data_IF_357151234794
#
_entry.id   IF_357151234794
#
_cell.length_a   1.000
_cell.length_b   1.000
_cell.length_c   1.000
_cell.angle_alpha   90.00
_cell.angle_beta   90.00
_cell.angle_gamma   90.00
#
_symmetry.space_group_name_H-M   'P 1'
#
loop_
_entity.id
_entity.type
_entity.pdbx_description
1 polymer ?
#
# COMPACT_ATOMS: atom_id res chain seq x y z
N UNK A 1 -23.60 -4.70 3.12
CA UNK A 1 -22.37 -3.73 3.38
C UNK A 1 -21.33 -4.33 2.27
N UNK A 2 -21.41 -5.48 2.47
CA UNK A 2 -20.09 -6.57 2.05
C UNK A 2 -20.36 -6.82 0.38
N UNK A 3 -19.34 -6.33 -0.70
CA UNK A 3 -20.13 -6.51 -1.78
C UNK A 3 -19.74 -7.86 -2.54
N UNK A 4 -19.79 -8.34 -3.35
CA UNK A 4 -20.24 -9.93 -3.95
C UNK A 4 -19.33 -10.09 -5.00
N UNK A 5 -18.78 -10.70 -5.74
CA UNK A 5 -18.13 -11.54 -6.74
C UNK A 5 -18.61 -12.61 -7.35
N UNK A 6 -18.82 -12.56 -8.66
CA UNK A 6 -19.17 -13.75 -9.35
C UNK A 6 -18.07 -14.35 -10.09
N UNK A 7 -17.06 -13.52 -10.24
CA UNK A 7 -15.56 -14.01 -11.05
C UNK A 7 -14.80 -14.82 -9.95
N UNK A 8 -14.53 -15.79 -11.10
CA UNK A 8 -13.39 -17.11 -10.30
C UNK A 8 -12.37 -16.88 -10.32
N UNK A 9 -11.56 -17.17 -9.31
CA UNK A 9 -9.87 -17.17 -9.70
C UNK A 9 -9.48 -17.68 -10.40
N UNK A 10 -8.46 -17.16 -10.61
CA UNK A 10 -7.59 -17.90 -12.11
C UNK A 10 -6.68 -18.44 -11.46
N UNK A 11 -5.63 -19.43 -12.16
CA UNK A 11 -4.91 -20.29 -11.55
C UNK A 11 -3.29 -19.29 -10.65
N UNK A 12 -3.30 -18.64 -11.19
CA UNK A 12 -2.17 -17.67 -10.72
C UNK A 12 -3.11 -17.01 -9.33
N UNK A 13 -4.15 -16.47 -9.32
CA UNK A 13 -4.89 -16.07 -8.08
C UNK A 13 -5.09 -16.85 -6.93
N UNK A 14 -5.42 -18.09 -7.73
CA UNK A 14 -5.84 -18.68 -6.78
C UNK A 14 -4.43 -18.88 -5.88
N UNK A 15 -3.69 -19.17 -6.44
CA UNK A 15 -1.64 -19.97 -5.71
C UNK A 15 -1.32 -18.85 -5.20
N UNK A 16 -1.78 -17.51 -5.22
CA UNK A 16 -1.12 -16.41 -4.85
C UNK A 16 -2.03 -16.48 -3.23
N UNK A 17 -3.17 -16.38 -3.56
CA UNK A 17 -4.16 -16.92 -2.23
C UNK A 17 -3.97 -17.78 -1.22
N UNK A 18 -3.62 -18.93 -1.88
CA UNK A 18 -3.09 -20.12 -1.03
C UNK A 18 -1.72 -20.27 -0.30
N UNK A 19 -1.04 -19.42 -0.88
CA UNK A 19 0.76 -19.28 -0.35
C UNK A 19 0.36 -17.37 0.79
N UNK A 20 -0.28 -16.66 0.41
CA UNK A 20 -0.71 -15.80 1.62
C UNK A 20 -1.31 -16.38 2.85
N UNK A 21 -2.49 -17.52 2.75
CA UNK A 21 -3.00 -18.29 3.17
C UNK A 21 -2.41 -18.87 4.69
N UNK A 22 -0.83 -19.63 3.38
CA UNK A 22 0.15 -20.49 4.02
C UNK A 22 1.36 -19.34 4.91
N UNK A 23 1.14 -18.51 4.58
CA UNK A 23 2.31 -17.63 5.61
C UNK A 23 1.86 -17.12 6.63
N UNK A 24 0.77 -17.05 6.61
CA UNK A 24 -0.10 -16.12 7.97
C UNK A 24 -0.67 -16.83 8.81
N UNK A 25 -0.86 -18.36 8.60
CA UNK A 25 -0.94 -19.62 9.05
C UNK A 25 0.33 -20.03 10.03
N UNK A 26 1.29 -20.19 8.95
CA UNK A 26 2.32 -20.43 9.93
C UNK A 26 2.92 -19.30 10.82
N UNK A 27 2.93 -17.97 9.97
CA UNK A 27 3.35 -17.00 11.25
C UNK A 27 2.68 -16.83 12.18
N UNK A 28 1.15 -16.81 12.44
CA UNK A 28 0.37 -16.97 13.77
C UNK A 28 0.81 -18.04 14.47
N UNK A 29 0.88 -18.98 14.30
CA UNK A 29 1.45 -20.32 14.83
C UNK A 29 2.45 -19.86 15.78
N UNK A 30 3.75 -19.34 14.99
CA UNK A 30 5.34 -19.26 15.60
C UNK A 30 5.37 -17.93 16.25
N UNK A 31 4.42 -17.01 16.47
CA UNK A 31 4.52 -15.73 17.19
C UNK A 31 3.70 -16.04 18.37
N UNK A 32 2.73 -17.52 18.65
CA UNK A 32 2.35 -17.41 19.87
C UNK A 32 3.53 -18.10 20.68
N UNK A 33 4.79 -19.09 19.57
CA UNK A 33 5.90 -19.78 20.80
C UNK A 33 7.05 -18.75 20.98
N UNK A 34 7.29 -17.78 19.81
CA UNK A 34 8.07 -16.83 20.08
C UNK A 34 7.85 -15.52 19.59
N UNK A 35 8.11 -14.79 20.48
CA UNK A 35 7.48 -13.14 19.82
C UNK A 35 8.52 -12.48 19.34
N UNK A 36 9.51 -12.81 18.69
CA UNK A 36 10.32 -12.24 18.22
C UNK A 36 10.48 -13.03 16.61
N UNK A 37 9.76 -14.22 16.69
CA UNK A 37 9.36 -14.48 15.28
C UNK A 37 9.34 -14.15 13.92
N UNK A 38 10.43 -14.79 12.67
CA UNK A 38 9.61 -13.64 11.82
C UNK A 38 10.40 -15.22 10.63
N UNK A 39 9.84 -15.50 9.30
CA UNK A 39 10.21 -16.48 8.29
C UNK A 39 11.42 -15.96 8.17
N UNK A 40 12.34 -17.03 7.46
CA UNK A 40 13.93 -17.02 7.56
C UNK A 40 14.16 -15.88 6.71
N UNK A 41 13.55 -15.72 5.69
CA UNK A 41 13.51 -14.53 4.66
C UNK A 41 12.30 -13.74 4.47
N UNK A 42 12.02 -12.40 4.56
CA UNK A 42 10.90 -11.51 4.14
C UNK A 42 9.98 -12.29 2.90
N UNK A 43 8.75 -13.07 3.14
CA UNK A 43 7.91 -13.46 2.05
C UNK A 43 7.13 -12.08 1.12
N UNK A 44 7.51 -10.64 1.56
CA UNK A 44 7.07 -9.87 0.50
C UNK A 44 7.84 -8.41 1.15
N UNK A 45 8.02 -7.91 0.34
CA UNK A 45 8.77 -6.84 -0.07
C UNK A 45 8.42 -5.69 -0.27
N UNK A 46 8.35 -4.93 -0.06
CA UNK A 46 7.56 -3.46 -0.60
C UNK A 46 9.06 -1.98 -1.20
N UNK A 47 9.12 -1.63 -2.13
CA UNK A 47 10.32 -1.12 -2.47
C UNK A 47 9.50 0.50 -2.87
N UNK A 48 9.96 1.47 -2.07
CA UNK A 48 9.59 2.56 -2.34
C UNK A 48 10.76 3.62 -3.17
N UNK A 49 10.35 3.20 -4.45
CA UNK A 49 11.77 3.43 -5.48
C UNK A 49 11.98 4.54 -5.28
N UNK A 50 11.29 6.15 -5.35
CA UNK A 50 11.46 7.25 -5.09
C UNK A 50 10.79 8.19 -4.61
N UNK A 51 11.22 9.28 -3.92
CA UNK A 51 10.52 10.51 -2.91
C UNK A 51 9.54 11.09 -4.41
N UNK A 52 10.25 11.40 -5.10
CA UNK A 52 9.49 11.88 -6.36
C UNK A 52 8.18 11.61 -6.74
N UNK A 53 7.17 12.42 -7.18
CA UNK A 53 6.01 12.44 -7.20
C UNK A 53 5.75 13.30 -8.42
N UNK A 54 5.02 13.16 -9.83
CA UNK A 54 4.13 14.44 -10.69
C UNK A 54 3.19 14.70 -10.47
N UNK A 55 2.55 14.37 -9.05
CA UNK A 55 1.40 15.28 -8.89
C UNK A 55 1.32 15.23 -7.56
N UNK A 56 0.71 16.28 -7.12
CA UNK A 56 0.12 17.11 -5.68
C UNK A 56 -1.12 16.89 -4.67
N UNK A 57 -1.47 15.62 -4.42
CA UNK A 57 -3.07 15.29 -4.55
C UNK A 57 -3.23 15.58 -3.11
N UNK A 58 -4.38 15.97 -3.12
CA UNK A 58 -4.87 16.70 -1.76
C UNK A 58 -5.10 15.81 -0.26
N UNK A 59 -5.13 14.41 -1.10
CA UNK A 59 -5.07 13.44 0.07
C UNK A 59 -3.90 12.77 0.42
N UNK A 60 -3.10 13.38 -0.08
CA UNK A 60 -1.50 12.30 -0.23
C UNK A 60 -0.69 12.59 1.40
N UNK A 61 -0.39 11.66 2.08
CA UNK A 61 0.64 12.23 3.46
C UNK A 61 1.47 12.60 3.11
N UNK A 62 2.28 12.45 1.93
CA UNK A 62 3.61 12.86 1.45
C UNK A 62 3.71 13.74 0.70
N UNK A 63 2.75 14.69 0.34
CA UNK A 63 2.92 16.15 -0.36
C UNK A 63 2.11 16.46 -0.88
N UNK A 64 0.53 16.71 -0.16
CA UNK A 64 -0.43 17.72 0.59
C UNK A 64 0.41 19.01 0.97
N UNK A 65 -0.61 19.94 1.19
CA UNK A 65 -0.20 20.83 1.89
C UNK A 65 0.34 20.73 3.48
N UNK A 66 0.01 19.57 4.16
CA UNK A 66 0.68 18.96 5.60
C UNK A 66 1.57 17.26 4.93
N UNK A 67 1.78 17.58 3.73
CA UNK A 67 2.88 16.10 3.96
C UNK A 67 4.01 16.03 4.29
N UNK A 68 4.48 14.89 4.46
CA UNK A 68 5.77 14.78 5.30
C UNK A 68 7.02 15.29 4.11
N UNK A 69 6.60 15.04 2.89
CA UNK A 69 7.94 15.35 2.13
C UNK A 69 8.34 16.93 1.74
N UNK A 70 7.28 17.52 2.52
CA UNK A 70 7.41 19.17 2.18
C UNK A 70 9.38 19.58 2.97
N UNK A 71 9.38 19.11 4.23
CA UNK A 71 10.33 19.61 4.97
C UNK A 71 11.48 18.64 4.88
N UNK A 72 11.80 17.97 3.61
CA UNK A 72 12.66 17.00 3.07
C UNK A 72 13.07 18.58 2.11
N UNK A 73 14.63 18.19 2.34
CA UNK A 73 15.55 19.25 1.46
C UNK A 73 15.37 18.84 -0.03
N UNK A 74 15.36 19.74 -1.12
CA UNK A 74 15.16 19.75 -2.50
C UNK A 74 16.24 18.27 -2.92
N UNK A 75 17.46 18.27 -1.98
CA UNK A 75 17.85 16.99 -2.60
C UNK A 75 17.43 15.85 -2.25
N UNK A 76 16.94 15.65 -1.01
CA UNK A 76 16.06 14.20 -0.60
C UNK A 76 14.94 14.24 -1.15
N UNK A 77 14.24 15.15 -1.72
CA UNK A 77 13.00 14.95 -2.25
C UNK A 77 13.22 14.27 -3.93
N UNK A 78 14.45 14.66 -3.94
CA UNK A 78 14.87 13.88 -5.14
C UNK A 78 15.61 12.05 -5.18
N UNK A 79 15.66 11.94 -4.00
CA UNK A 79 16.38 10.44 -3.75
C UNK A 79 14.94 9.64 -4.26
N UNK A 80 16.58 8.22 -4.87
CA UNK A 80 15.80 7.26 -5.25
C UNK A 80 16.55 5.79 -5.15
N UNK A 81 15.94 5.11 -5.29
CA UNK A 81 16.47 3.52 -4.54
C UNK A 81 17.67 3.16 -5.48
N UNK A 82 18.53 2.65 -4.66
CA UNK A 82 19.47 2.05 -6.02
C UNK A 82 19.61 1.07 -6.00
N UNK A 83 20.09 0.84 -7.74
CA UNK A 83 19.59 -0.36 -8.40
C UNK A 83 20.35 -1.93 -7.44
N UNK A 84 21.35 -1.48 -6.51
CA UNK A 84 22.47 -2.79 -6.14
C UNK A 84 21.34 -3.26 -5.37
N UNK A 85 20.66 -2.27 -4.39
CA UNK A 85 19.80 -2.83 -3.29
C UNK A 85 18.73 -3.65 -4.15
N UNK A 86 18.08 -2.92 -4.91
CA UNK A 86 16.96 -3.73 -5.79
C UNK A 86 17.72 -5.25 -6.21
N UNK A 87 18.43 -4.99 -6.56
CA UNK A 87 19.06 -6.29 -7.08
C UNK A 87 19.47 -7.47 -5.99
N UNK A 88 19.85 -6.75 -4.68
CA UNK A 88 20.17 -7.45 -3.29
C UNK A 88 19.10 -8.50 -3.26
N UNK A 89 17.99 -7.02 -3.11
CA UNK A 89 17.05 -7.67 -2.26
C UNK A 89 15.87 -8.90 -3.38
N UNK A 90 15.74 -8.88 -4.59
CA UNK A 90 15.91 -9.51 -5.80
C UNK A 90 15.76 -10.65 -5.44
N UNK A 91 18.01 -10.91 -5.92
CA UNK A 91 18.20 -12.03 -5.50
C UNK A 91 18.32 -12.40 -4.34
N UNK A 92 18.50 -11.76 -3.25
CA UNK A 92 18.19 -12.75 -1.90
C UNK A 92 16.84 -13.54 -1.26
N UNK A 93 15.67 -12.85 -2.02
CA UNK A 93 14.63 -13.32 -1.76
C UNK A 93 13.66 -14.64 -2.79
N UNK A 94 15.03 -14.57 -3.67
CA UNK A 94 14.58 -15.46 -4.82
C UNK A 94 13.71 -16.77 -5.20
N UNK A 95 14.48 -17.59 -4.17
CA UNK A 95 14.03 -18.72 -3.24
C UNK A 95 12.60 -19.23 -2.83
N UNK A 96 12.33 -17.47 -2.40
CA UNK A 96 10.90 -17.57 -1.64
C UNK A 96 10.29 -17.03 -2.59
N UNK A 97 10.60 -16.55 -3.64
CA UNK A 97 9.65 -16.33 -4.84
C UNK A 97 8.87 -14.56 -3.98
N UNK A 98 8.98 -13.51 -2.80
CA UNK A 98 8.83 -12.84 -2.21
C UNK A 98 8.09 -11.32 -3.62
N UNK A 99 6.85 -11.50 -2.59
CA UNK A 99 5.52 -10.44 -3.64
C UNK A 99 6.42 -9.41 -3.21
N UNK A 100 6.54 -8.42 -4.40
CA UNK A 100 6.88 -7.25 -4.46
C UNK A 100 6.40 -6.05 -4.81
N UNK A 101 6.00 -5.64 -4.19
CA UNK A 101 5.27 -4.08 -4.17
C UNK A 101 6.09 -2.77 -4.50
N UNK A 102 6.25 -2.19 -5.50
CA UNK A 102 6.35 -1.00 -6.25
C UNK A 102 5.69 0.22 -6.08
N UNK A 103 6.26 1.04 -5.18
CA UNK A 103 5.55 2.36 -4.84
C UNK A 103 6.32 3.61 -4.65
N UNK A 104 5.68 4.35 -4.28
CA UNK A 104 6.58 5.60 -3.91
C UNK A 104 5.98 7.16 -3.88
N UNK A 105 6.18 8.04 -4.25
CA UNK A 105 5.63 9.41 -5.00
C UNK A 105 5.49 8.26 -6.02
N UNK A 106 5.96 8.60 -7.37
CA UNK A 106 5.56 7.77 -8.60
C UNK A 106 6.52 7.07 -9.00
N UNK A 107 6.53 5.92 -9.08
CA UNK A 107 7.63 4.72 -9.01
C UNK A 107 8.12 4.60 -10.47
N UNK A 108 7.26 5.05 -11.54
CA UNK A 108 7.47 5.00 -12.34
C UNK A 108 8.14 6.87 -13.52
N UNK A 109 8.09 7.07 -12.44
CA UNK A 109 9.96 8.46 -12.29
C UNK A 109 10.95 7.90 -11.90
N UNK A 110 11.10 6.79 -11.85
CA UNK A 110 12.63 6.27 -10.90
C UNK A 110 13.46 6.16 -12.48
N UNK A 111 14.57 6.99 -12.47
CA UNK A 111 15.63 7.20 -13.72
C UNK A 111 16.00 6.05 -14.39
N UNK A 112 15.91 4.99 -13.86
CA UNK A 112 16.99 3.60 -14.44
C UNK A 112 15.59 2.56 -14.01
N UNK A 113 14.39 3.06 -13.94
CA UNK A 113 13.04 1.84 -14.14
C UNK A 113 13.10 1.07 -14.90
N UNK A 114 13.70 1.39 -16.14
CA UNK A 114 14.13 -0.16 -17.39
C UNK A 114 15.05 -0.82 -16.96
N UNK A 115 15.68 -0.68 -16.08
CA UNK A 115 16.76 -1.23 -15.12
C UNK A 115 16.00 -2.54 -14.55
N UNK A 116 15.23 -1.73 -13.04
CA UNK A 116 14.30 -2.29 -12.05
C UNK A 116 13.66 -3.50 -13.28
N UNK A 117 12.81 -3.17 -14.07
CA UNK A 117 12.15 -4.30 -14.66
C UNK A 117 12.90 -5.10 -15.62
N UNK A 118 14.07 -4.92 -15.75
CA UNK A 118 15.08 -6.31 -16.95
C UNK A 118 15.47 -7.00 -14.93
N UNK A 119 15.62 -6.32 -13.69
CA UNK A 119 15.92 -7.68 -12.82
C UNK A 119 14.22 -8.12 -12.04
N UNK A 120 13.17 -7.53 -12.47
CA UNK A 120 12.07 -8.36 -12.02
C UNK A 120 12.02 -9.22 -13.17
N UNK A 121 11.70 -8.92 -14.45
CA UNK A 121 11.99 -10.49 -15.67
C UNK A 121 12.51 -11.48 -15.19
N UNK A 122 14.05 -11.06 -14.95
CA UNK A 122 15.08 -11.95 -14.34
C UNK A 122 14.78 -13.19 -13.29
N UNK A 123 13.95 -12.61 -12.53
CA UNK A 123 13.48 -13.29 -11.09
C UNK A 123 11.34 -13.25 -10.89
N UNK A 124 10.81 -14.49 -11.77
CA UNK A 124 9.72 -14.15 -12.02
C UNK A 124 8.69 -14.62 -10.67
N UNK A 125 8.26 -13.45 -10.13
CA UNK A 125 7.11 -13.19 -9.03
C UNK A 125 6.41 -12.62 -9.34
N UNK A 126 5.23 -12.29 -8.20
CA UNK A 126 3.88 -11.39 -7.97
C UNK A 126 4.43 -9.90 -8.15
N UNK A 127 4.16 -9.06 -8.73
CA UNK A 127 4.92 -7.60 -8.42
C UNK A 127 3.51 -6.70 -8.66
N UNK A 128 2.97 -6.00 -7.93
CA UNK A 128 2.61 -4.96 -7.55
C UNK A 128 3.07 -3.73 -7.86
N UNK A 129 2.35 -3.25 -9.11
CA UNK A 129 3.05 -1.48 -9.28
C UNK A 129 1.89 -0.81 -8.90
N UNK A 130 2.16 0.41 -7.71
CA UNK A 130 1.01 1.11 -7.11
C UNK A 130 1.41 2.58 -8.53
N UNK A 131 0.80 3.31 -9.37
CA UNK A 131 0.94 4.16 -9.88
C UNK A 131 0.05 4.99 -10.19
N UNK A 132 -0.14 6.63 -10.41
CA UNK A 132 -0.99 7.21 -10.78
C UNK A 132 -1.30 7.29 -12.36
N UNK A 133 -0.52 6.29 -13.07
CA UNK A 133 -0.91 5.75 -14.58
C UNK A 133 -0.17 6.78 -15.46
N UNK A 134 -0.16 7.81 -15.48
CA UNK A 134 0.20 9.08 -16.36
C UNK A 134 1.73 8.73 -17.38
N UNK A 135 2.59 7.88 -16.69
CA UNK A 135 3.96 7.64 -17.10
C UNK A 135 3.61 5.97 -18.06
N UNK A 136 2.27 5.62 -17.88
CA UNK A 136 2.47 3.97 -18.55
C UNK A 136 3.08 4.31 -20.36
N UNK A 137 2.01 5.14 -21.32
CA UNK A 137 3.12 4.99 -22.40
C UNK A 137 4.19 5.74 -22.27
N UNK A 138 5.39 6.08 -21.52
CA UNK A 138 6.29 6.34 -22.01
C UNK A 138 7.41 5.36 -21.54
N UNK A 139 6.52 4.26 -20.23
CA UNK A 139 7.29 2.92 -19.93
C UNK A 139 7.30 1.93 -20.13
N UNK A 140 6.28 1.57 -21.33
CA UNK A 140 5.37 0.48 -21.78
C UNK A 140 6.23 -0.78 -22.20
N UNK A 141 7.27 0.11 -22.89
CA UNK A 141 8.47 -1.50 -23.16
C UNK A 141 8.72 -2.27 -21.93
N UNK A 142 9.23 -1.02 -20.66
CA UNK A 142 9.52 -1.80 -19.53
C UNK A 142 8.81 -2.51 -18.69
N UNK A 143 7.21 -2.13 -18.51
CA UNK A 143 6.23 -2.79 -18.26
C UNK A 143 5.98 -3.85 -18.67
N UNK A 144 6.03 -4.12 -20.25
CA UNK A 144 5.40 -5.74 -20.75
C UNK A 144 6.83 -6.34 -20.44
N UNK A 145 7.99 -5.97 -20.35
CA UNK A 145 9.26 -7.10 -20.16
C UNK A 145 9.11 -7.62 -18.24
N UNK A 146 8.70 -7.20 -17.85
CA UNK A 146 8.14 -7.45 -16.34
C UNK A 146 7.65 -8.77 -16.63
N UNK A 147 6.49 -8.58 -17.29
CA UNK A 147 6.12 -10.23 -17.39
C UNK A 147 4.89 -10.55 -16.91
N UNK A 148 3.61 -11.64 -17.12
CA UNK A 148 2.84 -12.10 -15.97
C UNK A 148 2.13 -11.32 -14.39
N UNK A 149 3.37 -11.92 -13.99
CA UNK A 149 3.22 -11.59 -12.45
C UNK A 149 3.06 -10.11 -12.06
N UNK A 150 3.06 -9.41 -13.02
CA UNK A 150 3.00 -7.57 -13.09
C UNK A 150 1.16 -7.82 -12.82
N UNK A 151 0.90 -7.07 -11.71
CA UNK A 151 -0.72 -5.91 -11.72
C UNK A 151 -0.47 -4.86 -11.34
N UNK A 152 -0.62 -4.30 -12.49
CA UNK A 152 -0.82 -2.56 -12.44
C UNK A 152 -1.90 -1.89 -11.77
N UNK A 153 -1.50 -1.55 -10.49
CA UNK A 153 -2.65 -0.82 -9.51
C UNK A 153 -2.83 0.64 -9.83
N UNK A 154 -3.57 0.69 -10.94
CA UNK A 154 -4.09 2.14 -11.03
C UNK A 154 -4.51 2.90 -10.23
N UNK A 155 -3.91 4.16 -9.83
CA UNK A 155 -5.00 4.93 -8.39
C UNK A 155 -5.82 5.48 -9.67
N UNK A 156 -6.91 5.66 -9.20
CA UNK A 156 -7.92 6.57 -10.26
C UNK A 156 -9.22 6.52 -8.82
N UNK A 157 -9.84 7.89 -8.17
CA UNK A 157 -10.12 8.30 -7.14
C UNK A 157 -11.87 8.66 -7.69
N UNK A 158 -12.26 7.78 -8.62
CA UNK A 158 -13.87 8.05 -9.18
C UNK A 158 -13.83 8.62 -10.83
N UNK A 159 -15.03 9.73 -11.28
CA UNK A 159 -15.39 9.52 -12.65
C UNK A 159 -15.05 11.30 -12.76
N UNK A 160 -14.00 11.34 -14.20
CA UNK A 160 -13.79 12.68 -14.59
C UNK A 160 -13.74 13.87 -13.54
N UNK A 161 -14.85 14.50 -12.51
CA UNK A 161 -14.50 15.80 -12.07
C UNK A 161 -13.86 14.70 -10.28
N UNK A 162 -14.81 13.80 -10.33
CA UNK A 162 -14.33 13.38 -8.46
C UNK A 162 -12.56 13.45 -8.69
N UNK A 163 -12.14 12.59 -9.73
CA UNK A 163 -10.51 11.87 -9.44
C UNK A 163 -9.70 13.47 -9.63
N UNK A 164 -10.34 14.05 -10.67
CA UNK A 164 -9.42 15.56 -10.77
C UNK A 164 -9.53 16.88 -9.39
N UNK A 165 -10.99 16.64 -9.04
CA UNK A 165 -10.96 17.43 -7.08
C UNK A 165 -9.70 16.37 -6.42
N UNK A 166 -9.30 15.76 -6.41
CA UNK A 166 -8.41 15.15 -5.71
C UNK A 166 -6.66 14.63 -6.24
N UNK A 167 -6.76 14.88 -7.29
CA UNK A 167 -5.14 14.58 -7.87
C UNK A 167 -4.77 15.54 -8.77
N UNK A 168 -5.80 16.21 -9.46
CA UNK A 168 -5.51 17.57 -10.53
C UNK A 168 -6.12 17.58 -11.74
N UNK A 169 -6.27 18.53 -12.62
CA UNK A 169 -7.30 19.25 -13.66
C UNK A 169 -6.18 18.43 -14.62
N UNK A 170 -7.43 17.55 -15.47
CA UNK A 170 -6.74 17.00 -16.70
C UNK A 170 -5.87 15.72 -16.52
N UNK A 171 -5.70 14.72 -15.34
CA UNK A 171 -5.58 13.59 -14.76
C UNK A 171 -6.44 12.74 -15.25
N UNK A 172 -7.37 12.46 -15.37
CA UNK A 172 -8.47 11.62 -15.53
C UNK A 172 -8.65 11.12 -16.87
N UNK A 173 -8.76 12.22 -18.24
CA UNK A 173 -8.65 11.45 -18.95
C UNK A 173 -7.34 10.83 -19.58
N UNK A 174 -6.41 11.37 -18.97
CA UNK A 174 -4.58 10.86 -19.30
C UNK A 174 -4.87 9.89 -18.58
N UNK A 175 -5.35 9.62 -17.29
CA UNK A 175 -5.36 8.26 -16.76
C UNK A 175 -5.63 7.04 -17.53
N UNK A 176 -7.33 7.25 -17.91
CA UNK A 176 -7.94 6.25 -18.75
C UNK A 176 -7.07 6.09 -19.85
N UNK A 177 -6.98 6.93 -20.71
CA UNK A 177 -6.19 6.49 -22.31
C UNK A 177 -5.17 5.77 -22.03
N UNK A 178 -4.60 5.67 -21.04
CA UNK A 178 -3.17 4.89 -20.70
C UNK A 178 -3.82 3.21 -19.71
N UNK A 179 -5.04 3.75 -19.28
CA UNK A 179 -5.63 2.10 -18.97
C UNK A 179 -6.25 1.36 -19.74
N UNK A 180 -6.58 2.20 -21.10
CA UNK A 180 -7.47 1.91 -22.24
C UNK A 180 -6.37 1.24 -22.89
N UNK A 181 -5.14 1.54 -22.98
CA UNK A 181 -4.39 1.18 -23.90
C UNK A 181 -3.14 -0.20 -23.45
N UNK A 182 -3.24 -0.41 -21.99
CA UNK A 182 -3.32 -1.76 -21.41
C UNK A 182 -3.88 -2.75 -21.44
N UNK A 183 -5.16 -2.63 -21.35
CA UNK A 183 -6.01 -3.41 -21.56
C UNK A 183 -6.39 -4.09 -23.10
N UNK A 184 -6.35 -2.84 -23.90
CA UNK A 184 -6.45 -3.55 -25.21
C UNK A 184 -4.83 -4.54 -26.07
N UNK A 185 -3.73 -3.95 -25.14
CA UNK A 185 -3.17 -4.82 -25.52
C UNK A 185 -2.88 -6.01 -24.25
N UNK A 186 -3.54 -6.16 -23.28
CA UNK A 186 -4.26 -7.20 -23.10
C UNK A 186 -4.75 -8.35 -23.59
N UNK A 187 -5.80 -8.00 -24.71
CA UNK A 187 -6.90 -8.85 -25.14
C UNK A 187 -5.87 -8.90 -26.65
N UNK A 188 -5.52 -8.07 -27.06
CA UNK A 188 -4.16 -8.43 -28.15
C UNK A 188 -2.98 -9.72 -27.70
N UNK A 189 -2.58 -9.97 -26.38
CA UNK A 189 -1.72 -11.11 -25.76
C UNK A 189 -0.35 -10.29 -25.71
N UNK A 190 0.05 -8.75 -26.03
CA UNK A 190 0.94 -8.47 -25.82
C UNK A 190 1.19 -7.86 -24.14
N UNK A 191 0.28 -7.71 -23.61
CA UNK A 191 0.48 -7.39 -21.87
C UNK A 191 -0.04 -8.64 -21.42
N UNK A 192 0.47 -9.21 -20.44
CA UNK A 192 0.34 -10.55 -20.12
C UNK A 192 0.07 -10.38 -18.37
N UNK A 193 0.08 -9.05 -17.61
CA UNK A 193 -0.43 -8.92 -16.76
C UNK A 193 -1.83 -8.32 -16.47
N UNK A 194 -1.95 -8.20 -15.61
CA UNK A 194 -3.00 -7.51 -14.52
C UNK A 194 -3.52 -6.14 -14.87
N UNK A 195 -4.80 -5.16 -14.95
CA UNK A 195 -4.88 -4.24 -14.11
C UNK A 195 -6.34 -3.98 -13.40
N UNK A 196 -5.42 -3.12 -12.68
CA UNK A 196 -6.21 -2.85 -11.46
C UNK A 196 -6.69 -1.95 -11.01
N UNK A 197 -7.41 -1.45 -10.46
CA UNK A 197 -7.88 -0.36 -9.96
C UNK A 197 -7.87 0.15 -8.47
N UNK A 198 -7.22 1.01 -8.04
CA UNK A 198 -7.43 1.81 -6.14
C UNK A 198 -8.46 2.59 -6.28
N UNK A 199 -9.27 2.85 -5.91
CA UNK A 199 -10.06 4.26 -5.88
C UNK A 199 -10.13 4.35 -4.30
N UNK A 200 -9.34 5.71 -3.89
CA UNK A 200 -9.67 6.15 -2.13
C UNK A 200 -11.15 6.89 -2.40
N UNK A 201 -11.64 6.04 -1.45
CA UNK A 201 -12.95 6.55 -0.93
C UNK A 201 -13.24 8.16 -0.11
N UNK A 202 -13.24 9.00 -0.95
CA UNK A 202 -13.29 10.55 -0.66
C UNK A 202 -14.95 11.19 -0.37
N UNK A 203 -14.87 12.71 -0.11
CA UNK A 203 -15.96 13.34 0.04
C UNK A 203 -16.99 13.46 -1.36
N UNK A 204 -16.06 13.27 -2.67
CA UNK A 204 -16.36 13.36 -3.85
C UNK A 204 -16.80 11.88 -4.42
N UNK A 205 -16.72 10.88 -3.88
CA UNK A 205 -16.71 9.66 -4.67
C UNK A 205 -17.81 9.02 -3.62
N UNK A 206 -18.10 9.38 -2.71
CA UNK A 206 -18.85 9.23 -1.85
C UNK A 206 -20.03 9.67 -2.13
N UNK A 207 -21.71 8.30 -2.30
CA UNK A 207 -22.68 8.64 -3.46
C UNK A 207 -22.55 8.13 -4.96
N UNK A 208 -21.47 7.94 -5.86
CA UNK A 208 -20.81 7.37 -7.00
C UNK A 208 -19.81 6.43 -6.88
N UNK A 209 -20.07 5.76 -6.00
CA UNK A 209 -19.34 4.36 -6.05
C UNK A 209 -19.87 3.34 -7.04
N UNK A 210 -21.09 3.73 -7.02
CA UNK A 210 -22.15 2.48 -7.62
C UNK A 210 -21.38 2.75 -9.36
N UNK A 211 -21.64 3.79 -9.13
CA UNK A 211 -21.66 4.48 -10.65
C UNK A 211 -19.71 3.86 -11.15
N UNK A 212 -19.08 4.30 -10.50
CA UNK A 212 -18.01 4.13 -10.78
C UNK A 212 -17.36 2.62 -10.72
N UNK A 213 -18.45 1.67 -9.82
CA UNK A 213 -17.85 0.20 -10.39
C UNK A 213 -18.98 0.11 -11.28
N UNK A 214 -19.84 0.25 -11.86
CA UNK A 214 -20.66 -0.46 -13.35
C UNK A 214 -19.48 0.34 -14.27
N UNK A 215 -18.93 1.70 -14.06
CA UNK A 215 -18.11 1.88 -15.05
C UNK A 215 -16.54 1.11 -15.21
N UNK A 216 -16.08 0.26 -14.04
CA UNK A 216 -14.73 -0.40 -14.21
C UNK A 216 -15.43 -1.68 -14.58
N UNK A 217 -16.73 -2.69 -14.24
CA UNK A 217 -16.71 -3.47 -14.76
C UNK A 217 -16.88 -3.76 -16.17
N UNK A 218 -17.52 -2.78 -16.93
CA UNK A 218 -17.65 -2.48 -18.14
C UNK A 218 -16.42 -2.10 -19.31
N UNK A 219 -15.23 -1.45 -18.42
CA UNK A 219 -14.12 -1.30 -19.05
C UNK A 219 -13.60 -2.71 -19.12
N UNK A 220 -13.73 -3.55 -17.84
CA UNK A 220 -12.91 -5.11 -17.99
C UNK A 220 -11.77 -5.28 -17.24
N UNK A 221 -11.64 -4.38 -16.20
CA UNK A 221 -10.34 -4.22 -15.39
C UNK A 221 -10.15 -6.12 -14.40
N UNK A 222 -9.70 -6.17 -14.17
CA UNK A 222 -9.29 -7.57 -13.13
C UNK A 222 -9.66 -7.22 -11.62
N UNK A 223 -9.65 -6.16 -11.02
CA UNK A 223 -9.79 -5.73 -9.47
C UNK A 223 -9.98 -4.18 -9.34
N UNK A 224 -10.97 -4.07 -8.38
CA UNK A 224 -11.53 -2.27 -8.01
C UNK A 224 -10.83 -2.56 -6.40
N UNK A 225 -9.97 -1.71 -5.82
CA UNK A 225 -10.16 -2.37 -4.38
C UNK A 225 -10.76 -0.13 -4.06
N UNK A 226 -11.80 -0.51 -3.31
CA UNK A 226 -11.84 1.04 -2.26
C UNK A 226 -11.11 1.51 -1.35
N UNK A 227 -10.52 2.04 -0.83
CA UNK A 227 -9.15 2.55 -0.46
C UNK A 227 -10.22 3.45 0.90
N UNK A 228 -9.96 3.35 1.97
CA UNK A 228 -10.66 4.28 3.13
C UNK A 228 -9.33 5.16 3.24
N UNK A 229 -9.87 6.38 3.48
CA UNK A 229 -8.37 7.43 4.09
C UNK A 229 -8.08 6.95 5.12
N UNK A 230 -6.55 6.78 5.60
CA UNK A 230 -6.38 6.91 6.82
C UNK A 230 -5.83 7.98 7.94
N UNK A 231 -7.06 8.84 7.97
CA UNK A 231 -7.19 10.28 9.02
C UNK A 231 -6.71 9.28 10.59
N UNK A 232 -5.76 9.77 10.66
CA UNK A 232 -4.98 10.06 12.00
C UNK A 232 -5.77 11.15 12.83
N UNK A 233 -6.51 11.03 13.76
CA UNK A 233 -6.83 12.21 14.59
C UNK A 233 -5.83 13.13 15.22
N UNK A 234 -5.56 13.99 15.49
CA UNK A 234 -4.63 14.67 16.27
C UNK A 234 -4.66 14.09 17.83
N UNK A 235 -5.80 13.73 18.48
CA UNK A 235 -5.66 12.78 19.54
C UNK A 235 -5.00 11.42 19.75
N UNK A 236 -5.38 10.58 18.39
CA UNK A 236 -4.91 9.60 18.35
C UNK A 236 -3.35 9.76 17.70
N UNK A 237 -2.69 10.94 17.49
CA UNK A 237 -1.53 11.16 16.97
C UNK A 237 -0.41 11.48 18.18
N UNK A 238 -1.46 12.21 19.11
CA UNK A 238 -0.79 12.65 20.83
C UNK A 238 -0.41 11.47 20.94
N UNK A 239 -1.57 10.31 21.35
CA UNK A 239 -1.28 8.97 21.74
C UNK A 239 -0.14 8.27 20.88
N UNK A 240 0.14 8.42 19.99
CA UNK A 240 1.35 7.55 19.41
C UNK A 240 2.50 7.79 19.28
N UNK A 241 2.65 9.71 20.08
CA UNK A 241 3.96 10.47 20.30
C UNK A 241 3.94 9.70 21.87
N UNK A 242 2.70 9.68 22.78
CA UNK A 242 3.73 9.17 24.03
C UNK A 242 3.92 8.05 24.06
N UNK A 243 3.19 6.45 23.56
CA UNK A 243 3.15 5.41 23.02
C UNK A 243 5.06 5.01 21.96
N UNK A 244 5.17 6.11 21.58
CA UNK A 244 6.41 6.05 20.91
C UNK A 244 7.84 6.51 21.77
N UNK A 245 7.66 7.01 22.67
CA UNK A 245 8.71 7.52 23.24
C UNK A 245 8.82 7.11 24.23
N UNK A 246 7.67 5.96 24.74
CA UNK A 246 7.79 4.88 25.78
C UNK A 246 8.19 4.12 25.39
N UNK A 247 8.20 3.57 24.04
CA UNK A 247 8.06 2.02 23.91
C UNK A 247 9.30 1.94 22.47
N UNK A 248 9.56 3.10 21.83
CA UNK A 248 10.42 3.20 20.66
C UNK A 248 11.76 4.41 20.81
N UNK A 249 11.43 5.20 21.37
CA UNK A 249 12.53 6.08 21.45
C UNK A 249 14.07 5.80 21.60
N UNK A 250 14.40 4.19 21.44
CA UNK A 250 15.63 3.55 20.91
C UNK A 250 16.02 3.30 19.43
N UNK A 251 14.76 3.76 18.94
CA UNK A 251 14.88 3.00 17.12
C UNK A 251 15.95 4.63 16.61
N UNK A 252 14.73 5.48 16.38
CA UNK A 252 15.23 6.55 15.82
C UNK A 252 14.17 8.19 16.57
N UNK A 253 14.77 9.01 17.49
CA UNK A 253 14.19 9.47 18.72
C UNK A 253 13.64 10.86 17.36
N UNK A 254 12.64 11.37 16.96
CA UNK A 254 12.20 12.46 16.26
C UNK A 254 13.16 14.16 16.76
N UNK A 255 13.93 14.42 15.27
CA UNK A 255 14.81 15.40 15.71
C UNK A 255 13.65 16.42 16.60
N UNK A 256 14.89 17.49 17.15
CA UNK A 256 13.74 18.58 17.45
C UNK A 256 13.13 19.39 16.82
N UNK A 257 12.11 19.74 16.72
CA UNK A 257 11.39 20.75 15.68
C UNK A 257 10.90 19.82 14.70
N UNK A 258 10.83 18.46 14.73
CA UNK A 258 10.51 18.03 13.50
C UNK A 258 8.77 17.20 14.08
N UNK A 259 7.98 16.93 12.92
CA UNK A 259 6.59 16.66 13.55
C UNK A 259 6.76 14.75 13.33
N UNK A 260 6.22 13.92 13.88
CA UNK A 260 6.15 12.62 12.98
C UNK A 260 5.21 12.31 12.13
N UNK A 261 5.74 11.64 11.29
CA UNK A 261 4.99 11.51 9.79
C UNK A 261 3.67 10.90 10.13
N UNK A 262 2.73 10.16 11.28
CA UNK A 262 1.74 9.94 11.65
C UNK A 262 0.86 11.05 11.51
N UNK A 263 1.50 12.19 12.12
CA UNK A 263 0.39 14.20 11.88
C UNK A 263 0.18 14.45 10.82
N UNK A 264 1.16 13.57 9.58
CA UNK A 264 0.44 13.63 8.05
C UNK A 264 -0.14 13.36 7.25
N UNK A 265 -1.22 12.60 8.53
CA UNK A 265 -2.03 11.92 8.03
C UNK A 265 -3.85 12.56 8.13
N UNK A 266 -4.18 13.34 7.24
CA UNK A 266 -4.91 14.57 7.74
C UNK A 266 -6.25 14.37 7.34
N UNK A 267 -6.61 13.77 6.10
CA UNK A 267 -7.53 13.50 4.87
C UNK A 267 -8.46 12.98 5.42
N UNK A 268 -9.65 13.33 5.34
CA UNK A 268 -10.71 12.23 6.04
C UNK A 268 -12.18 12.51 5.16
N UNK A 269 -12.87 11.37 5.48
CA UNK A 269 -14.41 12.19 4.50
C UNK A 269 -15.18 12.68 6.04
N UNK A 270 -15.78 13.85 5.20
CA UNK A 270 -15.99 14.63 6.43
C UNK A 270 -17.87 14.30 7.26
N UNK A 271 -17.90 14.00 8.64
CA UNK A 271 -18.58 13.20 9.31
C UNK A 271 -20.12 13.43 9.21
N UNK A 272 -20.67 14.07 8.05
CA UNK A 272 -21.79 14.56 7.37
C UNK A 272 -22.04 13.30 5.91
N UNK A 273 -21.14 13.03 5.79
CA UNK A 273 -20.91 12.23 4.92
C UNK A 273 -21.12 10.26 5.09
N UNK A 274 -21.04 10.54 6.35
CA UNK A 274 -20.90 8.98 7.01
C UNK A 274 -21.97 8.09 6.25
N UNK A 275 -23.43 9.10 6.80
CA UNK A 275 -24.74 8.11 6.02
C UNK A 275 -24.69 7.90 4.65
N UNK A 276 -24.25 8.59 3.97
CA UNK A 276 -24.25 8.44 2.45
C UNK A 276 -23.24 7.48 2.41
N UNK A 277 -22.21 7.53 2.59
CA UNK A 277 -20.96 6.00 2.64
C UNK A 277 -21.55 5.01 2.64
N UNK A 278 -22.56 4.82 3.69
CA UNK A 278 -22.98 3.34 4.28
C UNK A 278 -23.80 3.57 2.95
N UNK A 279 -24.91 4.35 2.47
CA UNK A 279 -25.66 3.80 1.68
C UNK A 279 -25.36 3.41 0.51
N UNK A 280 -23.82 4.03 -0.30
CA UNK A 280 -23.17 3.72 -1.09
C UNK A 280 -22.46 2.34 -1.09
N UNK A 281 -21.78 1.93 0.40
CA UNK A 281 -21.87 0.70 0.67
C UNK A 281 -22.86 -0.35 0.70
N UNK A 282 -23.98 -0.04 0.87
CA UNK A 282 -24.92 -0.83 1.04
C UNK A 282 -25.54 -1.36 -0.71
N UNK A 283 -25.71 -0.09 -2.05
CA UNK A 283 -25.84 -0.49 -2.93
C UNK A 283 -25.07 -0.95 -3.67
N UNK A 284 -23.58 -1.32 -3.40
CA UNK A 284 -22.43 -1.90 -4.49
C UNK A 284 -22.81 -3.34 -3.58
N UNK A 285 -23.40 -3.46 -2.81
CA UNK A 285 -23.89 -4.81 -1.78
C UNK A 285 -25.52 -5.64 -2.54
N UNK A 286 -26.08 -4.69 -3.07
CA UNK A 286 -27.14 -5.39 -4.44
C UNK A 286 -26.78 -6.06 -4.78
N UNK A 287 -26.12 -6.42 -5.47
CA UNK A 287 -25.37 -7.05 -6.67
C UNK A 287 -24.76 -7.76 -6.64
N UNK A 288 -24.10 -9.34 -7.52
CA UNK A 288 -23.05 -9.72 -7.62
C UNK A 288 -22.27 -8.92 -9.00
N UNK A 289 -20.74 -8.53 -8.79
CA UNK A 289 -19.94 -7.92 -9.68
C UNK A 289 -18.78 -9.16 -10.86
N UNK A 290 -19.07 -8.99 -11.54
CA UNK A 290 -18.13 -9.54 -12.28
C UNK A 290 -17.01 -9.22 -12.32
N UNK A 291 -16.53 -8.15 -11.94
CA UNK A 291 -15.21 -7.48 -11.51
C UNK A 291 -14.90 -8.09 -10.38
N UNK A 292 -13.76 -8.30 -9.43
CA UNK A 292 -13.33 -8.58 -7.87
C UNK A 292 -13.39 -7.00 -7.34
N UNK A 293 -14.02 -6.97 -6.87
CA UNK A 293 -14.48 -6.27 -5.70
C UNK A 293 -13.78 -5.85 -4.20
N UNK A 294 -13.36 -4.87 -3.87
CA UNK A 294 -12.67 -5.20 -2.31
C UNK A 294 -12.60 -3.84 -1.49
N UNK A 295 -12.84 -3.75 -0.12
CA UNK A 295 -13.16 -2.57 0.44
C UNK A 295 -11.21 -2.60 1.79
N UNK A 296 -10.77 -1.82 1.46
CA UNK A 296 -9.49 -1.70 2.20
C UNK A 296 -9.64 -0.82 2.93
N UNK A 297 -10.04 -1.15 4.58
CA UNK A 297 -10.39 -2.33 4.88
C UNK A 297 -12.03 -2.26 4.56
N UNK A 298 -12.29 -4.09 4.71
CA UNK A 298 -13.86 -4.33 5.22
C UNK A 298 -14.13 -4.03 6.40
N UNK A 299 -15.09 -2.74 6.08
CA UNK A 299 -15.59 -2.62 7.43
C UNK A 299 -16.94 -3.00 8.06
N UNK A 300 -17.03 -3.54 8.95
CA UNK A 300 -18.78 -3.41 9.49
C UNK A 300 -19.86 -2.50 9.66
N UNK A 301 -20.98 -2.32 9.49
CA UNK A 301 -21.49 -1.35 9.79
C UNK A 301 -21.01 -0.36 10.93
N UNK A 302 -20.99 -0.68 12.41
CA UNK A 302 -20.57 -0.03 13.49
C UNK A 302 -19.05 0.24 13.53
N UNK A 303 -18.36 -0.49 12.18
CA UNK A 303 -16.99 0.13 12.02
C UNK A 303 -16.49 1.66 11.23
N UNK A 304 -17.47 2.12 10.50
CA UNK A 304 -17.43 2.88 9.61
C UNK A 304 -17.16 4.24 10.03
N UNK A 305 -17.59 4.62 10.98
CA UNK A 305 -17.71 5.73 11.74
C UNK A 305 -16.78 6.06 12.57
N UNK A 306 -15.69 5.11 13.07
CA UNK A 306 -14.92 5.38 14.26
C UNK A 306 -13.64 5.04 13.35
N UNK A 307 -13.58 4.04 12.35
CA UNK A 307 -12.76 4.47 11.05
C UNK A 307 -12.57 5.79 10.24
N UNK A 308 -13.83 6.34 9.64
CA UNK A 308 -14.07 7.36 9.56
C UNK A 308 -12.78 8.78 10.05
N UNK A 309 -13.95 8.41 11.18
CA UNK A 309 -13.49 9.68 12.19
C UNK A 309 -11.94 9.76 12.53
N UNK A 310 -11.27 8.75 12.69
CA UNK A 310 -9.93 8.30 13.42
C UNK A 310 -9.90 7.87 14.36
N UNK A 311 -10.63 6.97 15.09
CA UNK A 311 -10.26 6.34 16.33
C UNK A 311 -9.72 5.44 16.38
N UNK A 312 -9.09 5.59 17.45
CA UNK A 312 -7.96 4.10 17.34
C UNK A 312 -8.64 3.03 17.78
N UNK A 313 -10.01 2.88 16.98
CA UNK A 313 -10.24 1.24 17.18
C UNK A 313 -10.51 0.52 16.22
N UNK A 314 -9.75 -1.02 16.38
CA UNK A 314 -9.20 -2.02 15.22
C UNK A 314 -10.47 -2.36 14.90
N UNK A 315 -10.90 -2.39 13.08
CA UNK A 315 -12.20 -3.34 12.53
C UNK A 315 -11.79 -4.79 12.18
N UNK A 316 -12.69 -5.26 11.84
CA UNK A 316 -12.40 -6.47 11.36
C UNK A 316 -12.37 -7.78 12.81
N UNK A 317 -12.17 -7.21 13.51
CA UNK A 317 -11.71 -8.08 14.98
C UNK A 317 -10.88 -8.20 14.96
N UNK A 318 -9.73 -7.75 14.23
CA UNK A 318 -8.27 -7.69 14.26
C UNK A 318 -7.41 -6.64 14.91
N UNK A 319 -6.32 -7.37 15.83
CA UNK A 319 -5.37 -6.54 16.86
C UNK A 319 -4.08 -6.72 16.48
N UNK A 320 -3.70 -7.92 16.02
CA UNK A 320 -2.06 -8.29 15.75
C UNK A 320 -2.26 -8.67 14.66
N UNK A 321 -0.82 -7.19 14.32
CA UNK A 321 -0.22 -7.06 12.65
C UNK A 321 1.01 -8.32 12.90
N UNK A 322 0.52 -9.32 11.89
CA UNK A 322 1.71 -10.59 11.40
C UNK A 322 2.61 -9.74 10.03
N UNK A 323 2.33 -8.69 9.63
CA UNK A 323 2.96 -8.08 8.77
C UNK A 323 4.81 -8.02 9.26
N UNK A 324 4.74 -7.45 10.10
CA UNK A 324 6.28 -7.26 10.62
C UNK A 324 7.39 -8.86 10.91
N UNK A 325 6.54 -9.91 10.72
CA UNK A 325 7.12 -10.92 10.59
C UNK A 325 6.99 -12.31 9.07
N UNK A 326 6.63 -11.31 7.77
CA UNK A 326 6.94 -11.94 6.55
C UNK A 326 7.28 -10.64 5.57
N UNK A 327 6.73 -9.14 6.03
CA UNK A 327 7.09 -7.77 5.32
C UNK A 327 8.36 -7.26 5.39
N UNK A 328 8.82 -7.07 4.32
CA UNK A 328 9.97 -6.35 4.45
C UNK A 328 9.74 -4.47 3.65
N UNK A 329 9.95 -3.23 4.47
CA UNK A 329 9.43 -1.98 3.76
C UNK A 329 10.77 -1.91 3.45
N UNK A 330 10.67 -0.91 2.36
CA UNK A 330 12.82 -0.37 2.20
C UNK A 330 12.07 1.00 1.63
N UNK A 331 13.08 2.10 1.73
CA UNK A 331 12.62 3.15 1.70
C UNK A 331 13.66 3.79 0.39
N UNK A 332 13.01 5.06 -0.19
CA UNK A 332 13.80 5.44 -1.48
C UNK A 332 15.67 5.73 -1.18
N UNK A 333 15.77 5.99 0.24
CA UNK A 333 17.22 6.16 1.16
C UNK A 333 18.23 4.61 0.63
N UNK A 334 17.28 3.48 1.19
CA UNK A 334 18.06 2.12 1.63
C UNK A 334 17.53 1.72 2.85
N UNK A 335 17.01 3.06 3.19
CA UNK A 335 16.72 2.37 5.00
C UNK A 335 15.62 1.77 4.78
N UNK A 336 15.53 0.66 6.00
CA UNK A 336 14.14 -0.36 6.40
C UNK A 336 13.97 -0.13 7.32
N UNK A 337 12.34 0.11 7.29
CA UNK A 337 11.48 0.51 7.98
C UNK A 337 11.10 -1.12 8.99
N UNK A 338 10.07 -1.31 10.13
CA UNK A 338 10.16 -2.19 10.74
C UNK A 338 7.51 -2.19 10.52
N UNK A 339 7.29 -0.83 10.19
CA UNK A 339 6.07 -0.45 10.08
C UNK A 339 6.24 -0.05 8.77
N UNK A 340 4.76 0.46 7.95
CA UNK A 340 4.82 1.15 6.91
C UNK A 340 5.35 2.42 6.64
N UNK A 341 6.55 2.53 6.52
CA UNK A 341 7.23 3.65 5.92
C UNK A 341 6.71 4.97 6.66
N UNK A 342 6.84 4.39 8.05
CA UNK A 342 7.15 5.59 9.14
C UNK A 342 9.00 5.54 9.32
N UNK A 343 9.38 6.68 8.68
CA UNK A 343 10.99 6.86 9.13
C UNK A 343 11.52 6.66 10.82
N UNK A 344 10.33 6.92 11.42
CA UNK A 344 10.72 6.87 12.87
C UNK A 344 10.34 5.60 13.24
N UNK A 345 10.46 4.23 12.27
CA UNK A 345 10.27 3.05 12.56
C UNK A 345 11.38 1.76 11.74
N UNK A 346 12.53 3.13 11.28
CA UNK A 346 13.96 2.66 10.93
C UNK A 346 14.53 1.70 11.72
N UNK A 347 14.98 0.76 11.22
CA UNK A 347 15.41 -0.77 11.75
C UNK A 347 17.06 -0.66 11.24
N UNK A 348 17.43 -0.48 9.90
CA UNK A 348 18.51 -0.89 9.24
C UNK A 348 18.88 -0.20 8.20
N UNK A 349 20.05 -0.43 7.62
CA UNK A 349 20.21 0.83 6.15
C UNK A 349 20.88 -0.36 4.92
N UNK A 350 20.13 -0.70 3.95
CA UNK A 350 20.74 -1.74 3.11
C UNK A 350 22.08 -1.68 2.61
N UNK A 351 22.34 -0.50 2.52
CA UNK A 351 23.83 0.70 2.30
C UNK A 351 24.78 0.01 2.92
N UNK A 352 24.55 -0.32 4.34
CA UNK A 352 25.24 -0.98 5.30
C UNK A 352 25.32 -2.34 5.80
N UNK A 353 23.89 -3.36 5.64
CA UNK A 353 24.30 -4.37 5.73
C UNK A 353 23.10 -4.64 4.64
N UNK A 354 23.29 -6.58 4.92
CA UNK A 354 22.18 -7.30 3.86
C UNK A 354 20.88 -7.63 3.83
N UNK A 355 20.18 -7.97 3.37
CA UNK A 355 18.56 -8.05 3.24
C UNK A 355 18.02 -9.08 4.88
N UNK A 356 19.20 -10.45 4.27
CA UNK A 356 19.20 -11.05 5.88
C UNK A 356 19.34 -10.63 6.97
N UNK A 357 20.13 -9.95 7.25
CA UNK A 357 21.01 -9.28 8.48
C UNK A 357 19.81 -8.57 8.98
N UNK A 358 19.76 -7.29 8.41
CA UNK A 358 18.46 -6.77 8.66
C UNK A 358 17.35 -7.39 8.69
N UNK A 359 16.83 -7.96 8.37
CA UNK A 359 15.34 -8.94 8.40
C UNK A 359 15.59 -9.72 9.88
N UNK A 360 16.79 -10.29 10.22
CA UNK A 360 17.10 -11.13 11.23
C UNK A 360 17.42 -10.31 12.60
N UNK A 361 17.72 -8.80 12.13
CA UNK A 361 18.83 -8.13 13.15
C UNK A 361 17.88 -7.56 14.60
N UNK A 362 18.88 -7.57 15.65
CA UNK A 362 18.61 -7.12 17.21
C UNK A 362 17.51 -5.87 16.90
N UNK A 363 17.31 -5.02 16.24
CA UNK A 363 16.23 -3.82 15.99
C UNK A 363 15.20 -4.18 15.62
N UNK A 364 14.95 -5.21 15.13
CA UNK A 364 13.71 -5.86 14.55
C UNK A 364 13.05 -7.00 14.93
N UNK A 365 13.62 -7.44 16.00
CA UNK A 365 13.46 -8.55 17.09
C UNK A 365 13.12 -7.44 18.30
N UNK A 366 13.45 -6.71 18.44
CA UNK A 366 13.40 -6.10 19.41
C UNK A 366 11.55 -4.92 19.37
N UNK A 367 12.03 -4.68 18.10
CA UNK A 367 10.52 -4.26 17.87
C UNK A 367 9.15 -5.21 17.93
N UNK A 368 9.28 -6.44 17.46
CA UNK A 368 7.97 -7.51 16.79
C UNK A 368 8.33 -7.98 18.80
N UNK A 369 9.27 -8.23 19.44
CA UNK A 369 8.84 -8.35 21.10
C UNK A 369 7.92 -6.97 21.61
N UNK A 370 8.45 -6.00 21.41
CA UNK A 370 6.86 -4.89 21.86
C UNK A 370 5.94 -4.84 21.14
N UNK A 371 5.63 -5.05 19.83
CA UNK A 371 4.30 -5.38 19.34
C UNK A 371 3.74 -6.50 19.48
N UNK A 372 4.44 -7.43 20.22
CA UNK A 372 3.68 -8.88 20.73
C UNK A 372 3.38 -8.69 22.04
N UNK A 373 3.90 -7.50 22.93
CA UNK A 373 3.22 -7.19 24.26
C UNK A 373 2.17 -5.99 24.30
N UNK A 374 2.49 -5.37 23.24
CA UNK A 374 1.50 -4.69 23.13
C UNK A 374 0.22 -4.73 22.54
N UNK A 375 -1.27 -4.49 22.99
CA UNK A 375 -2.14 -4.63 22.05
C UNK A 375 -2.80 -4.43 20.78
N UNK A 376 -2.53 -2.95 20.61
CA UNK A 376 -2.16 -2.69 19.52
C UNK A 376 -1.77 -0.97 19.31
N UNK A 377 -0.28 -0.33 18.38
CA UNK A 377 -0.57 1.16 18.28
C UNK A 377 -1.34 1.55 18.10
N UNK A 378 -1.28 2.88 18.38
CA UNK A 378 -3.02 3.91 18.25
C UNK A 378 -3.35 4.06 16.89
N UNK A 379 -2.16 4.45 16.10
CA UNK A 379 -2.09 4.60 14.68
C UNK A 379 -2.42 3.19 13.43
N UNK A 380 -2.56 1.66 14.54
CA UNK A 380 -2.66 0.74 13.78
C UNK A 380 -3.88 0.64 13.24
N UNK A 381 -4.96 0.90 14.16
CA UNK A 381 -6.01 0.82 13.57
C UNK A 381 -6.25 1.63 12.25
N UNK A 382 -5.36 2.03 11.98
CA UNK A 382 -5.62 2.96 10.22
C UNK A 382 -5.31 1.86 9.75
N UNK A 383 -3.94 1.08 9.84
CA UNK A 383 -3.15 0.62 8.95
C UNK A 383 -3.43 -0.51 8.09
N UNK A 384 -4.16 -0.60 7.08
CA UNK A 384 -4.19 -1.65 5.63
C UNK A 384 -3.52 -3.21 6.15
N UNK A 385 -2.39 -2.69 6.63
CA UNK A 385 -1.10 -3.84 7.02
C UNK A 385 -2.08 -5.04 7.72
N UNK A 386 -2.33 -4.74 8.94
CA UNK A 386 -3.41 -5.40 9.87
C UNK A 386 -4.21 -5.84 9.54
N UNK A 387 -4.95 -4.93 8.33
CA UNK A 387 -5.96 -5.68 7.69
C UNK A 387 -6.10 -6.83 6.60
N UNK A 388 -5.23 -6.60 5.90
CA UNK A 388 -4.61 -7.72 5.23
C UNK A 388 -3.59 -8.61 5.82
N UNK A 389 -3.04 -8.77 6.79
CA UNK A 389 -2.04 -9.65 7.25
C UNK A 389 -2.37 -10.09 9.36
N UNK A 390 -3.29 -9.34 9.50
CA UNK A 390 -3.06 -9.35 11.25
C UNK A 390 -4.01 -10.79 11.28
N UNK A 391 -4.15 -10.97 12.60
CA UNK A 391 -5.35 -11.85 13.24
C UNK A 391 -6.29 -10.99 14.63
#
# INVERSE_FOLDING_TARGET
MHPRTARTLNQKEFHDLRRTVAIRAETRRNVEVDATYATPLPREVSLQLTYKCNLRCNHCYQWNDQGFFHDFSKVKQRTELDLDIVDEVLRTTDDTRAKVFLWGGEPLMHSRFGEIAKLLARTPRTVNLCTNALLIKRNLEHLLTIGPGLNVLVSLDGLGADHEALRGKGTFPRTIDNVRLLLDLQKSGEYQGEVSLSCMVSNETVGSMREFMEWAEELGVNSVYFQFPWFISPEVASAMDDMYAENFAWLNPPAPGTTPTWHSYTYRIEPGLIGALRRSMAELAERTWNVRIRYQPQLEPDEVEDFVLGASRPAQKRNRCLAVSNRLEVHADGKVSSCKFFPEFVIGDLHESGVAQVWQGEAFRRVRTVLRGTSLMPVCSKCILLYLNGV
#
